data_IF_201032962813
#
_entry.id   IF_201032962813
#
_cell.length_a   1.000
_cell.length_b   1.000
_cell.length_c   1.000
_cell.angle_alpha   90.00
_cell.angle_beta   90.00
_cell.angle_gamma   90.00
#
_symmetry.space_group_name_H-M   'P 1'
#
loop_
_entity.id
_entity.type
_entity.pdbx_description
1 polymer ?
#
# COMPACT_ATOMS: atom_id res chain seq x y z
N UNK A 1 27.76 -10.80 -4.26
CA UNK A 1 25.89 -10.02 -4.23
C UNK A 1 26.06 -8.81 -5.29
N UNK A 2 25.13 -9.00 -6.05
CA UNK A 2 25.00 -7.30 -6.66
C UNK A 2 24.80 -6.17 -5.97
N UNK A 3 25.62 -5.40 -5.48
CA UNK A 3 25.03 -3.77 -4.98
C UNK A 3 24.07 -3.37 -5.59
N UNK A 4 22.94 -3.10 -4.95
CA UNK A 4 21.49 -2.23 -5.07
C UNK A 4 20.82 -1.94 -4.39
N UNK A 5 20.48 -0.62 -4.85
CA UNK A 5 19.44 0.05 -4.43
C UNK A 5 17.67 -0.48 -4.97
N UNK A 6 16.92 -0.44 -4.35
CA UNK A 6 15.78 -0.11 -4.77
C UNK A 6 14.94 1.02 -4.59
N UNK A 7 14.65 1.84 -5.43
CA UNK A 7 14.39 3.13 -5.54
C UNK A 7 12.68 3.30 -5.88
N UNK A 8 11.65 3.80 -5.32
CA UNK A 8 10.40 4.12 -6.12
C UNK A 8 9.37 4.50 -4.76
N UNK A 9 8.10 5.07 -5.36
CA UNK A 9 7.30 5.29 -5.02
C UNK A 9 6.50 4.69 -3.71
N UNK A 10 5.92 5.56 -2.37
CA UNK A 10 5.17 4.59 -1.75
C UNK A 10 4.46 3.54 -1.75
N UNK A 11 3.98 2.50 -1.24
CA UNK A 11 3.70 1.42 -1.76
C UNK A 11 3.88 0.79 -2.79
N UNK A 12 5.20 0.88 -3.80
CA UNK A 12 5.64 -0.06 -4.81
C UNK A 12 6.14 -1.08 -4.57
N UNK A 13 5.96 -1.86 -3.49
CA UNK A 13 6.29 -3.02 -3.04
C UNK A 13 7.70 -2.81 -2.57
N UNK A 14 8.69 -1.77 -2.30
CA UNK A 14 10.23 -1.94 -1.62
C UNK A 14 10.57 -3.18 -0.93
N UNK A 15 9.70 -3.16 0.35
CA UNK A 15 9.45 -3.73 1.37
C UNK A 15 9.20 -5.09 0.98
N UNK A 16 8.60 -6.01 0.01
CA UNK A 16 8.20 -7.20 -0.32
C UNK A 16 9.62 -7.54 -1.43
N UNK A 17 10.08 -7.08 -1.98
CA UNK A 17 11.29 -7.76 -2.43
C UNK A 17 12.48 -7.34 -1.81
N UNK A 18 12.70 -6.94 -0.67
CA UNK A 18 13.66 -6.96 0.36
C UNK A 18 12.89 -8.52 1.58
N UNK A 19 11.59 -8.38 1.53
CA UNK A 19 11.51 -10.20 2.50
C UNK A 19 11.38 -10.91 1.40
N UNK A 20 11.52 -11.10 0.09
CA UNK A 20 11.66 -12.24 -0.96
C UNK A 20 13.13 -12.50 -0.98
N UNK A 21 14.21 -11.58 -1.33
CA UNK A 21 15.61 -11.57 -1.10
C UNK A 21 16.07 -12.18 0.33
N UNK A 22 15.69 -11.73 1.37
CA UNK A 22 15.95 -12.01 2.66
C UNK A 22 15.45 -13.67 3.06
N UNK A 23 14.30 -14.40 2.49
CA UNK A 23 13.76 -15.28 2.19
C UNK A 23 14.62 -16.45 1.83
N UNK A 24 14.92 -15.89 0.65
CA UNK A 24 16.08 -16.55 -0.58
C UNK A 24 17.18 -16.81 0.31
N UNK A 25 17.57 -16.02 0.42
CA UNK A 25 19.62 -15.82 1.18
C UNK A 25 19.55 -15.95 2.29
N UNK A 26 18.37 -15.94 3.19
CA UNK A 26 18.61 -16.02 4.73
C UNK A 26 19.27 -15.24 5.74
N UNK A 27 18.87 -13.85 4.88
CA UNK A 27 19.73 -12.39 5.44
C UNK A 27 18.57 -12.00 6.48
N UNK A 28 19.35 -10.51 7.40
CA UNK A 28 18.85 -10.01 8.06
C UNK A 28 18.26 -8.58 7.41
N UNK A 29 16.77 -7.95 8.23
CA UNK A 29 16.58 -7.00 7.57
C UNK A 29 16.82 -6.17 8.73
N UNK A 30 17.29 -4.82 8.36
CA UNK A 30 17.63 -3.83 9.50
C UNK A 30 16.51 -2.66 9.22
N UNK A 31 15.64 -2.48 10.12
CA UNK A 31 14.38 -1.65 10.08
C UNK A 31 14.90 0.01 10.81
N UNK A 32 13.60 0.74 10.87
CA UNK A 32 13.85 1.81 11.81
C UNK A 32 13.81 1.56 13.59
N UNK A 33 12.36 0.40 13.70
CA UNK A 33 12.18 0.22 15.27
C UNK A 33 11.19 -0.84 14.95
N UNK A 34 10.86 -1.36 16.54
CA UNK A 34 10.57 -2.74 16.87
C UNK A 34 8.81 -2.89 15.94
N UNK A 35 8.07 -1.26 15.89
CA UNK A 35 7.16 -1.56 15.39
C UNK A 35 7.29 -1.74 13.77
N UNK A 36 7.97 -1.18 12.70
CA UNK A 36 8.37 -1.98 11.94
C UNK A 36 8.88 -3.46 11.63
N UNK A 37 10.01 -3.63 12.64
CA UNK A 37 10.30 -5.13 12.77
C UNK A 37 9.41 -6.00 12.52
N UNK A 38 8.14 -5.71 13.47
CA UNK A 38 6.89 -6.72 13.87
C UNK A 38 6.12 -6.71 12.66
N UNK A 39 5.93 -5.71 11.63
CA UNK A 39 5.20 -5.43 10.24
C UNK A 39 6.06 -6.45 9.20
N UNK A 40 7.19 -6.27 9.02
CA UNK A 40 8.09 -6.97 8.06
C UNK A 40 8.24 -8.69 8.67
N UNK A 41 7.66 -8.42 10.05
CA UNK A 41 7.94 -9.85 10.01
C UNK A 41 6.22 -10.83 10.04
N UNK A 42 5.55 -10.11 10.42
CA UNK A 42 4.35 -10.40 9.45
C UNK A 42 4.01 -10.21 8.24
N UNK A 43 4.14 -9.64 7.79
CA UNK A 43 4.10 -9.38 5.94
C UNK A 43 4.47 -10.63 5.22
N UNK A 44 6.20 -11.11 5.86
CA UNK A 44 6.87 -11.95 5.49
C UNK A 44 6.03 -13.65 5.75
N UNK A 45 5.34 -13.93 6.85
CA UNK A 45 4.56 -15.07 6.94
C UNK A 45 3.30 -14.94 6.86
N UNK A 46 2.56 -13.74 6.02
CA UNK A 46 1.37 -14.08 5.18
C UNK A 46 1.72 -14.11 3.61
N UNK A 47 2.95 -13.94 3.45
CA UNK A 47 3.71 -14.40 2.28
C UNK A 47 3.69 -15.67 1.86
N UNK A 48 4.10 -16.52 3.28
CA UNK A 48 4.29 -17.81 3.55
C UNK A 48 6.04 -17.46 3.32
N UNK A 49 6.37 -16.52 3.33
CA UNK A 49 7.52 -16.80 3.76
C UNK A 49 8.72 -16.68 5.21
N UNK A 50 9.31 -17.77 4.76
CA UNK A 50 10.49 -18.05 6.38
C UNK A 50 11.43 -16.37 6.17
N UNK A 51 11.56 -16.17 7.42
CA UNK A 51 12.39 -15.06 7.19
C UNK A 51 13.69 -14.79 9.07
N UNK A 52 14.71 -14.84 9.10
CA UNK A 52 14.91 -13.94 10.34
C UNK A 52 13.88 -12.84 10.89
N UNK A 53 14.22 -12.61 12.11
CA UNK A 53 13.47 -11.74 12.60
C UNK A 53 14.28 -10.36 12.63
N UNK A 54 13.52 -9.27 11.68
CA UNK A 54 13.99 -8.08 11.41
C UNK A 54 14.56 -7.13 13.01
N UNK A 55 16.32 -6.41 12.50
CA UNK A 55 16.94 -6.21 13.11
C UNK A 55 16.63 -4.76 13.51
N UNK A 56 16.78 -4.36 14.46
CA UNK A 56 16.51 -3.00 14.58
C UNK A 56 17.96 -1.83 14.95
N UNK A 57 17.02 -0.53 15.00
CA UNK A 57 18.74 0.29 15.09
C UNK A 57 18.88 0.10 16.46
N UNK A 58 18.03 0.00 17.48
CA UNK A 58 18.98 -0.03 18.56
C UNK A 58 19.47 -1.54 18.81
N UNK A 59 19.85 -2.68 17.88
CA UNK A 59 20.37 -3.72 18.11
C UNK A 59 21.82 -3.54 17.41
N UNK A 60 22.14 -2.09 17.38
CA UNK A 60 23.25 -1.70 16.79
C UNK A 60 24.26 -1.23 18.02
N UNK A 61 25.80 -1.36 17.45
CA UNK A 61 26.48 -2.15 16.20
C UNK A 61 26.38 -3.89 16.45
N UNK A 62 25.82 -4.30 15.18
CA UNK A 62 25.83 -5.48 14.53
C UNK A 62 27.40 -6.43 15.04
N UNK A 63 27.77 -7.01 16.15
CA UNK A 63 28.78 -7.76 16.66
C UNK A 63 29.10 -9.04 16.75
N UNK A 64 27.71 -9.55 15.64
CA UNK A 64 27.41 -11.11 15.49
C UNK A 64 28.46 -11.50 14.48
N UNK A 65 29.65 -12.13 14.37
CA UNK A 65 30.31 -12.69 13.32
C UNK A 65 29.92 -13.31 12.21
N UNK A 66 28.45 -14.35 12.17
CA UNK A 66 28.00 -15.05 11.48
C UNK A 66 27.14 -14.01 10.12
N UNK A 67 26.82 -12.76 11.02
CA UNK A 67 26.02 -11.59 10.14
C UNK A 67 27.22 -10.67 9.23
N UNK A 68 27.11 -11.05 8.00
CA UNK A 68 28.15 -10.71 6.57
C UNK A 68 27.81 -9.58 6.56
N UNK A 69 26.33 -9.76 5.89
CA UNK A 69 25.91 -9.00 5.27
C UNK A 69 24.06 -8.93 5.56
N UNK A 70 23.62 -7.38 5.55
CA UNK A 70 22.23 -6.82 5.63
C UNK A 70 21.43 -5.98 4.87
N UNK A 71 20.24 -6.67 4.53
CA UNK A 71 19.72 -5.28 4.17
C UNK A 71 18.61 -4.47 4.76
N UNK A 72 18.69 -3.30 4.22
CA UNK A 72 18.30 -2.17 4.97
C UNK A 72 16.72 -1.60 4.64
N UNK A 73 15.65 -2.05 5.42
CA UNK A 73 14.51 -1.16 5.06
C UNK A 73 14.38 0.17 5.42
N UNK A 74 13.34 1.09 4.59
CA UNK A 74 13.37 2.19 5.08
C UNK A 74 14.63 3.19 5.45
N UNK A 75 15.54 3.21 4.52
CA UNK A 75 16.91 3.51 4.92
C UNK A 75 16.82 5.55 4.93
N UNK A 76 16.04 5.94 4.35
CA UNK A 76 16.00 7.37 5.17
C UNK A 76 15.48 7.79 6.34
N UNK A 77 14.61 6.97 6.82
CA UNK A 77 14.25 7.00 8.40
C UNK A 77 15.07 6.49 9.54
N UNK A 78 15.82 5.01 9.11
CA UNK A 78 16.97 4.14 9.75
C UNK A 78 18.13 5.50 9.82
N UNK A 79 18.48 6.97 8.60
CA UNK A 79 19.33 7.69 9.15
C UNK A 79 19.35 8.75 9.84
N UNK A 80 18.18 9.15 9.57
CA UNK A 80 17.01 10.19 9.80
C UNK A 80 17.22 10.10 11.88
N UNK A 81 17.08 8.53 11.96
CA UNK A 81 16.72 8.38 13.38
C UNK A 81 18.42 8.33 14.23
N UNK A 82 19.59 8.03 13.09
CA UNK A 82 20.42 7.71 14.00
C UNK A 82 21.20 8.97 13.99
N UNK A 83 21.06 10.25 13.05
CA UNK A 83 21.47 11.88 12.89
C UNK A 83 20.89 12.59 13.53
N UNK A 84 19.45 12.09 14.22
CA UNK A 84 18.73 13.19 15.04
C UNK A 84 18.25 14.26 14.07
N UNK A 85 17.90 14.54 12.76
CA UNK A 85 17.79 15.41 11.91
C UNK A 85 17.29 14.93 10.92
N UNK A 86 16.36 15.54 9.77
CA UNK A 86 15.90 15.18 8.89
C UNK A 86 17.01 15.57 7.67
N UNK A 87 17.04 13.97 6.81
CA UNK A 87 18.04 13.66 5.78
C UNK A 87 17.35 14.72 4.47
N UNK A 88 18.33 15.56 3.89
CA UNK A 88 17.89 16.50 2.79
C UNK A 88 17.92 15.58 1.20
N UNK A 89 18.72 14.95 1.05
CA UNK A 89 19.70 13.91 0.22
C UNK A 89 20.56 13.00 0.38
N UNK A 90 20.75 12.46 -0.58
CA UNK A 90 21.40 10.93 -0.17
C UNK A 90 21.93 10.66 -1.75
N UNK A 91 23.52 10.70 -1.70
CA UNK A 91 24.14 9.72 -2.69
C UNK A 91 24.80 8.67 -3.22
N UNK A 92 24.75 8.10 -3.53
CA UNK A 92 25.23 6.09 -3.86
C UNK A 92 25.84 5.93 -5.22
N UNK A 93 26.84 5.13 -5.08
CA UNK A 93 27.27 4.10 -6.11
C UNK A 93 27.21 3.06 -6.49
N UNK A 94 25.87 2.98 -5.87
CA UNK A 94 24.91 1.45 -6.05
C UNK A 94 24.30 1.54 -7.17
N UNK A 95 23.98 0.73 -7.81
CA UNK A 95 22.71 0.26 -8.85
C UNK A 95 21.63 0.31 -8.50
N UNK A 96 21.15 1.95 -8.83
CA UNK A 96 19.75 1.65 -8.93
C UNK A 96 18.60 1.40 -9.80
N UNK A 97 17.67 0.22 -9.29
CA UNK A 97 16.79 -0.23 -9.59
C UNK A 97 15.45 0.40 -8.92
N UNK A 98 14.71 0.82 -9.91
CA UNK A 98 13.31 1.77 -9.90
C UNK A 98 11.92 0.99 -10.07
N UNK A 99 11.45 0.30 -9.06
CA UNK A 99 10.22 -0.19 -8.90
C UNK A 99 9.35 0.59 -9.85
N UNK A 100 8.59 0.09 -10.58
CA UNK A 100 7.27 0.58 -11.40
C UNK A 100 6.57 1.01 -10.21
N UNK A 101 6.08 2.00 -9.80
CA UNK A 101 5.10 2.29 -9.03
C UNK A 101 3.96 1.34 -9.81
N UNK A 102 3.29 1.33 -8.59
CA UNK A 102 1.90 0.30 -8.91
C UNK A 102 0.96 1.80 -9.64
N UNK A 103 1.71 2.02 -11.04
CA UNK A 103 0.31 2.28 -11.70
C UNK A 103 0.03 1.38 -12.36
N UNK A 104 -0.96 0.93 -12.85
CA UNK A 104 -2.27 0.28 -13.56
C UNK A 104 -1.65 0.39 -14.94
N UNK A 105 -0.56 0.34 -15.15
CA UNK A 105 -0.18 0.59 -16.76
C UNK A 105 -1.68 -0.15 -17.70
N UNK A 106 -2.90 -0.10 -17.13
CA UNK A 106 -3.83 -0.49 -18.34
C UNK A 106 -4.02 0.62 -18.86
N UNK A 107 -3.55 0.68 -20.52
CA UNK A 107 -3.82 1.71 -21.62
C UNK A 107 -5.43 0.67 -21.93
N UNK A 108 -6.13 0.11 -20.91
CA UNK A 108 -7.49 -0.16 -21.31
C UNK A 108 -8.37 1.19 -20.48
N UNK A 109 -9.31 1.25 -21.67
CA UNK A 109 -10.21 2.60 -21.18
C UNK A 109 -10.91 2.20 -20.00
N UNK A 110 -10.41 2.89 -19.02
CA UNK A 110 -11.16 2.06 -17.71
C UNK A 110 -12.42 2.86 -17.53
N UNK A 111 -13.58 2.81 -18.20
CA UNK A 111 -14.66 3.01 -18.06
C UNK A 111 -15.00 3.62 -16.55
N UNK A 112 -14.88 4.69 -15.88
CA UNK A 112 -15.07 4.85 -14.68
C UNK A 112 -16.17 4.17 -14.42
N UNK A 113 -15.81 3.03 -13.12
CA UNK A 113 -16.95 2.27 -12.03
C UNK A 113 -17.39 2.92 -11.92
N UNK A 114 -17.65 4.27 -11.69
CA UNK A 114 -19.00 4.85 -10.61
C UNK A 114 -18.55 6.08 -11.45
N UNK A 115 -19.73 6.94 -12.06
CA UNK A 115 -19.36 8.37 -12.56
C UNK A 115 -21.02 9.22 -11.95
N UNK A 116 -20.58 10.30 -11.43
CA UNK A 116 -21.97 11.10 -11.10
C UNK A 116 -21.77 12.62 -12.25
N UNK A 117 -22.69 12.74 -12.84
CA UNK A 117 -22.68 14.22 -13.81
C UNK A 117 -24.09 14.98 -12.98
N UNK A 118 -23.39 16.14 -13.08
CA UNK A 118 -24.02 17.12 -12.03
C UNK A 118 -23.89 18.17 -13.20
N UNK A 119 -25.43 18.85 -13.72
CA UNK A 119 -25.48 20.00 -14.54
C UNK A 119 -25.22 21.52 -14.15
N UNK A 120 -26.13 21.55 -12.92
CA UNK A 120 -25.82 22.37 -11.90
C UNK A 120 -26.42 22.19 -10.29
N UNK A 121 -25.86 22.95 -9.32
CA UNK A 121 -26.18 22.92 -8.18
C UNK A 121 -27.41 22.53 -7.78
N UNK A 122 -28.71 23.02 -8.03
CA UNK A 122 -29.70 22.55 -8.58
C UNK A 122 -30.03 21.10 -8.92
N UNK A 123 -29.63 20.77 -9.91
CA UNK A 123 -29.87 19.75 -10.75
C UNK A 123 -30.04 18.16 -10.12
N UNK A 124 -31.07 17.32 -10.36
CA UNK A 124 -30.53 15.86 -10.26
C UNK A 124 -29.55 14.83 -10.28
N UNK A 125 -28.64 14.25 -9.54
CA UNK A 125 -27.32 14.01 -9.90
C UNK A 125 -27.55 13.01 -10.89
N UNK A 126 -26.98 12.99 -12.17
CA UNK A 126 -27.22 11.45 -12.89
C UNK A 126 -25.93 10.72 -12.29
N UNK A 127 -26.13 9.47 -12.21
CA UNK A 127 -25.29 8.10 -11.14
C UNK A 127 -25.22 7.37 -12.53
N UNK A 128 -23.82 6.89 -12.72
CA UNK A 128 -23.52 5.70 -13.70
C UNK A 128 -22.81 4.46 -12.72
N UNK A 129 -23.08 3.29 -13.07
CA UNK A 129 -22.46 2.39 -12.37
C UNK A 129 -22.36 1.43 -13.59
N UNK A 130 -20.85 1.29 -13.61
CA UNK A 130 -20.38 -0.20 -14.64
C UNK A 130 -20.81 0.68 -16.02
N UNK A 131 -20.89 1.96 -16.02
CA UNK A 131 -21.11 2.50 -17.88
C UNK A 131 -23.10 2.42 -17.72
N UNK A 132 -23.66 2.07 -16.93
CA UNK A 132 -25.01 2.53 -17.03
C UNK A 132 -25.66 3.34 -15.81
N UNK A 133 -26.90 4.22 -16.53
CA UNK A 133 -27.59 5.13 -15.49
C UNK A 133 -28.00 4.04 -14.57
N UNK A 134 -27.79 4.61 -13.57
CA UNK A 134 -29.01 3.95 -12.41
C UNK A 134 -30.00 4.83 -12.36
N UNK A 135 -31.40 4.35 -13.27
CA UNK A 135 -32.52 4.90 -13.24
C UNK A 135 -33.66 4.74 -12.19
N UNK A 136 -34.68 5.73 -11.45
CA UNK A 136 -35.78 5.66 -10.72
C UNK A 136 -34.96 5.62 -8.89
N UNK A 137 -33.67 6.29 -8.48
CA UNK A 137 -33.29 6.62 -7.16
C UNK A 137 -34.07 6.94 -6.54
N UNK A 138 -34.24 6.36 -5.54
CA UNK A 138 -34.81 6.88 -3.97
C UNK A 138 -33.83 7.72 -3.63
N UNK A 139 -32.69 7.42 -3.30
CA UNK A 139 -31.89 7.83 -2.22
C UNK A 139 -30.30 7.53 -2.63
N UNK A 140 -29.59 8.53 -3.11
CA UNK A 140 -28.00 8.26 -2.98
C UNK A 140 -26.98 8.63 -2.20
N UNK A 141 -26.62 8.12 -1.36
CA UNK A 141 -25.61 8.41 0.00
C UNK A 141 -24.14 8.00 -0.44
N UNK A 142 -23.41 8.86 -0.37
CA UNK A 142 -21.81 8.72 -0.37
C UNK A 142 -21.13 9.11 0.89
N UNK A 143 -20.53 8.40 1.40
CA UNK A 143 -19.36 8.37 2.85
C UNK A 143 -18.60 8.12 2.66
N UNK A 144 -17.35 8.64 3.10
CA UNK A 144 -15.94 8.35 3.20
C UNK A 144 -15.07 8.83 4.07
N UNK A 145 -14.62 8.03 4.70
CA UNK A 145 -13.56 8.26 6.00
C UNK A 145 -12.06 8.18 5.59
N UNK A 146 -11.58 9.47 5.55
CA UNK A 146 -10.05 9.50 5.05
C UNK A 146 -9.61 9.11 6.79
N UNK A 147 -8.74 7.97 6.48
CA UNK A 147 -7.78 7.17 7.56
C UNK A 147 -6.34 8.22 8.15
N UNK A 148 -6.53 8.80 8.89
CA UNK A 148 -5.23 9.00 9.98
C UNK A 148 -5.30 7.79 11.37
N UNK A 149 -4.69 7.02 11.40
CA UNK A 149 -4.37 6.17 12.43
C UNK A 149 -5.11 5.38 13.63
N UNK A 150 -5.43 4.33 13.22
CA UNK A 150 -5.75 3.23 14.47
C UNK A 150 -6.44 1.96 13.57
N UNK A 151 -6.28 0.71 14.45
CA UNK A 151 -6.35 -0.51 13.43
C UNK A 151 -7.60 -1.36 14.02
N UNK A 152 -8.81 -0.64 14.15
CA UNK A 152 -10.12 -1.74 14.98
C UNK A 152 -11.50 -1.28 14.01
N UNK A 153 -11.37 -0.13 13.06
CA UNK A 153 -12.65 -0.19 12.37
C UNK A 153 -12.24 0.51 10.57
N UNK A 154 -13.11 0.03 10.09
CA UNK A 154 -13.62 0.39 8.73
C UNK A 154 -13.09 -0.18 7.33
N UNK A 155 -13.50 -1.34 7.05
CA UNK A 155 -13.52 -1.90 5.54
C UNK A 155 -14.68 -1.26 4.96
N UNK A 156 -14.41 -1.07 3.59
CA UNK A 156 -15.22 -0.78 2.17
C UNK A 156 -16.70 -0.87 2.32
N UNK A 157 -17.53 -0.33 2.42
CA UNK A 157 -18.88 -0.61 2.37
C UNK A 157 -20.00 0.41 1.99
N UNK A 158 -19.94 -0.46 1.00
CA UNK A 158 -21.36 0.14 -0.37
C UNK A 158 -22.37 -0.40 -0.19
N UNK A 159 -23.85 0.28 0.34
CA UNK A 159 -25.02 0.09 0.34
C UNK A 159 -25.86 0.89 -1.01
N UNK A 160 -26.16 -0.71 -1.61
CA UNK A 160 -27.08 -0.07 -3.23
C UNK A 160 -28.33 -0.76 -2.57
N UNK A 161 -29.41 -0.02 -2.21
CA UNK A 161 -30.73 -0.36 -2.44
C UNK A 161 -31.69 0.07 -3.58
N UNK A 162 -32.00 -1.07 -4.45
CA UNK A 162 -32.76 -0.87 -6.08
C UNK A 162 -34.56 -1.11 -5.29
N UNK A 163 -34.83 -0.90 -5.88
CA UNK A 163 -36.44 -1.23 -6.00
C UNK A 163 -36.82 -1.70 -6.93
N UNK A 164 -36.96 -3.08 -6.87
CA UNK A 164 -37.93 -3.90 -8.89
C UNK A 164 -39.61 -3.63 -8.66
N UNK A 165 -40.35 -3.02 -9.15
CA UNK A 165 -41.66 -2.65 -9.25
C UNK A 165 -42.18 -4.09 -9.31
N UNK A 166 -42.78 -4.79 -8.86
CA UNK A 166 -43.06 -6.21 -9.60
C UNK A 166 -44.68 -5.60 -10.40
N UNK A 167 -44.75 -5.74 -11.51
CA UNK A 167 -45.44 -5.92 -12.29
C UNK A 167 -46.84 -6.82 -11.78
N UNK A 168 -47.82 -6.26 -11.09
CA UNK A 168 -49.05 -7.09 -10.66
C UNK A 168 -50.00 -7.82 -11.97
N UNK A 169 -49.43 -8.35 -12.71
CA UNK A 169 -49.87 -9.06 -14.01
C UNK A 169 -51.82 -9.50 -13.21
N UNK A 170 -52.97 -8.53 -12.92
CA UNK A 170 -54.12 -9.04 -12.99
C UNK A 170 -54.56 -8.57 -14.36
N UNK A 171 -54.82 -9.63 -15.02
CA UNK A 171 -55.82 -10.17 -15.85
C UNK A 171 -56.95 -9.31 -15.50
#
# INVERSE_FOLDING_TARGET
MTDKIIGGKRCCGKTTELIKKASAEHLYILCPNKGMAKIIFNQAKDMGLDIPFPITIEDLPLHNPHIKEVLIDEVEMVLQQLIGIRVAEMSTSYHLEELPSLRREDTQERSSLLTIELEDESSVPKVFYQGEEVTNKVRVSFNWDTREESPLSGGTRYNIEHFVKCIDNDE
#
